data_IF_164084033301
#
_entry.id   IF_164084033301
#
_cell.length_a   1.000
_cell.length_b   1.000
_cell.length_c   1.000
_cell.angle_alpha   90.00
_cell.angle_beta   90.00
_cell.angle_gamma   90.00
#
_symmetry.space_group_name_H-M   'P 1'
#
loop_
_entity.id
_entity.type
_entity.pdbx_description
1 polymer ?
#
# COMPACT_ATOMS: atom_id res chain seq x y z
N UNK A 1 5.15 2.44 3.35
CA UNK A 1 4.71 3.57 3.96
C UNK A 1 2.97 3.21 4.60
N UNK A 2 2.79 4.14 5.17
CA UNK A 2 1.30 3.79 5.78
C UNK A 2 0.94 5.33 6.65
N UNK A 3 -0.29 5.01 6.15
CA UNK A 3 -1.26 6.19 6.62
C UNK A 3 -2.18 6.74 6.61
N UNK A 4 -2.80 6.75 8.32
CA UNK A 4 -4.09 6.16 8.68
C UNK A 4 -4.89 7.83 8.78
N UNK A 5 -4.43 9.12 8.16
CA UNK A 5 -5.08 10.08 8.24
C UNK A 5 -6.20 9.85 7.87
N UNK A 6 -6.56 9.35 6.97
CA UNK A 6 -7.86 8.64 5.91
C UNK A 6 -8.95 8.22 6.74
N UNK A 7 -8.39 7.45 7.71
CA UNK A 7 -9.61 7.17 7.88
C UNK A 7 -10.34 7.79 9.35
N UNK A 8 -9.55 8.88 9.95
CA UNK A 8 -9.96 10.00 11.00
C UNK A 8 -11.01 10.39 10.46
N UNK A 9 -10.97 11.06 9.13
CA UNK A 9 -11.74 11.66 8.25
C UNK A 9 -13.13 11.08 7.61
N UNK A 10 -12.81 9.95 7.05
CA UNK A 10 -14.09 9.17 6.67
C UNK A 10 -14.47 8.08 7.95
N UNK A 11 -15.10 8.07 9.00
CA UNK A 11 -14.76 7.21 9.62
C UNK A 11 -15.76 5.61 9.44
N UNK A 12 -16.52 5.89 8.62
CA UNK A 12 -17.78 4.84 7.57
C UNK A 12 -17.32 3.66 7.10
N UNK A 13 -16.30 4.01 5.89
CA UNK A 13 -16.13 2.98 5.02
C UNK A 13 -14.45 3.24 4.41
N UNK A 14 -13.86 3.84 5.24
CA UNK A 14 -12.58 4.20 5.01
C UNK A 14 -11.83 2.81 5.19
N UNK A 15 -10.93 2.30 4.65
CA UNK A 15 -10.16 1.27 5.12
C UNK A 15 -9.01 1.77 4.20
N UNK A 16 -7.77 1.06 5.30
CA UNK A 16 -6.69 1.43 5.06
C UNK A 16 -5.73 0.35 4.79
N UNK A 17 -5.44 -0.23 3.25
CA UNK A 17 -4.26 -1.18 3.38
C UNK A 17 -3.00 -0.92 3.30
N UNK A 18 -1.88 -1.72 3.81
CA UNK A 18 -0.85 -1.40 3.63
C UNK A 18 -0.04 -2.40 2.67
N UNK A 19 0.68 -2.05 1.53
CA UNK A 19 0.92 -2.38 -0.10
C UNK A 19 2.61 -2.39 0.08
N UNK A 20 3.44 -3.41 0.40
CA UNK A 20 4.64 -3.53 0.37
C UNK A 20 5.60 -4.76 -0.43
N UNK A 21 6.36 -4.41 -1.20
CA UNK A 21 6.94 -5.36 -1.89
C UNK A 21 8.05 -6.01 -1.25
N UNK A 22 7.82 -6.41 0.88
CA UNK A 22 8.99 -7.00 0.91
C UNK A 22 7.72 -8.57 0.85
N UNK A 23 8.69 -9.51 0.95
CA UNK A 23 8.40 -10.68 0.35
C UNK A 23 7.58 -11.26 1.95
N UNK A 24 6.61 -12.15 1.17
CA UNK A 24 5.59 -12.65 2.29
C UNK A 24 5.96 -13.28 3.08
N UNK A 25 7.35 -14.13 2.85
CA UNK A 25 8.16 -15.06 4.10
C UNK A 25 8.33 -14.05 5.25
N UNK A 26 8.53 -12.57 5.09
CA UNK A 26 8.59 -11.84 6.48
C UNK A 26 7.66 -11.37 6.81
N UNK A 27 6.27 -12.11 6.65
CA UNK A 27 5.00 -11.84 6.96
C UNK A 27 4.99 -11.52 8.69
N UNK A 28 5.42 -12.19 9.25
CA UNK A 28 4.95 -12.70 11.08
C UNK A 28 5.95 -11.38 11.25
N UNK A 29 7.49 -10.80 10.92
CA UNK A 29 8.43 -9.86 11.32
C UNK A 29 8.03 -8.56 11.14
N UNK A 30 7.02 -8.33 9.72
CA UNK A 30 6.67 -7.22 9.21
C UNK A 30 4.77 -7.02 10.08
N UNK A 31 4.12 -8.16 10.64
CA UNK A 31 3.52 -7.53 11.19
C UNK A 31 3.49 -7.51 12.65
N UNK A 32 4.52 -7.80 13.16
CA UNK A 32 4.96 -7.93 14.61
C UNK A 32 5.72 -6.24 14.35
N UNK A 33 6.89 -5.87 13.88
CA UNK A 33 6.62 -4.53 13.79
C UNK A 33 5.81 -3.34 13.22
N UNK A 34 4.75 -3.66 12.80
CA UNK A 34 3.36 -3.05 12.73
C UNK A 34 2.76 -2.89 13.58
N UNK A 35 2.79 -3.76 14.90
CA UNK A 35 2.34 -3.74 15.77
C UNK A 35 2.46 -3.02 17.24
N UNK A 36 4.54 -3.04 17.16
CA UNK A 36 4.71 -2.67 17.71
C UNK A 36 4.91 -0.43 17.36
N UNK A 37 4.54 -0.38 16.61
CA UNK A 37 4.56 0.72 15.84
C UNK A 37 3.44 1.56 16.20
N UNK A 38 2.25 0.91 16.25
CA UNK A 38 0.74 1.53 17.26
C UNK A 38 -0.06 1.64 15.61
N UNK A 39 0.67 1.31 14.41
CA UNK A 39 0.17 1.06 13.04
C UNK A 39 -1.04 0.46 12.94
N UNK A 40 -2.35 1.18 12.66
CA UNK A 40 -4.05 0.35 12.13
C UNK A 40 -3.87 0.83 10.97
N UNK A 41 -4.08 -0.84 10.88
CA UNK A 41 -4.44 -1.26 8.74
C UNK A 41 -5.43 -2.53 9.32
N UNK A 42 -6.15 -2.34 7.52
CA UNK A 42 -7.12 -3.18 7.36
C UNK A 42 -7.04 -4.53 6.59
N UNK A 43 -5.58 -4.84 6.02
CA UNK A 43 -4.92 -5.67 5.40
C UNK A 43 -3.65 -5.12 5.06
N UNK A 44 -2.72 -6.29 4.91
CA UNK A 44 -1.19 -6.44 4.36
C UNK A 44 -1.30 -6.99 3.32
N UNK A 45 -0.72 -6.58 2.39
CA UNK A 45 -0.20 -7.55 1.18
C UNK A 45 0.90 -7.07 0.91
N UNK A 46 1.58 -8.00 0.59
CA UNK A 46 3.12 -8.36 0.65
C UNK A 46 3.33 -9.24 -0.70
N UNK A 47 4.31 -9.30 -1.21
CA UNK A 47 4.89 -10.30 -2.08
C UNK A 47 5.11 -11.29 -1.90
N UNK A 48 3.84 -12.33 -2.63
CA UNK A 48 3.86 -13.48 -2.53
C UNK A 48 5.33 -14.18 -3.34
N UNK A 49 5.48 -14.02 -4.45
CA UNK A 49 6.62 -14.35 -5.03
C UNK A 49 8.09 -13.78 -5.32
N UNK A 50 9.02 -14.88 -4.88
CA UNK A 50 10.25 -14.49 -5.17
C UNK A 50 10.75 -14.09 -6.31
N UNK A 51 10.13 -13.22 -7.21
CA UNK A 51 10.66 -12.72 -8.60
C UNK A 51 11.83 -11.61 -8.15
N UNK A 52 12.14 -11.89 -9.61
CA UNK A 52 13.59 -10.47 -9.63
C UNK A 52 12.64 -8.98 -9.88
N UNK A 53 11.38 -8.89 -9.35
CA UNK A 53 10.22 -8.11 -9.92
C UNK A 53 10.77 -6.61 -8.71
N UNK A 54 10.73 -5.27 -9.73
CA UNK A 54 10.94 -4.25 -9.12
C UNK A 54 9.30 -3.96 -8.45
N UNK A 55 10.06 -3.13 -7.35
CA UNK A 55 8.74 -3.00 -6.29
C UNK A 55 7.50 -2.15 -7.15
N UNK A 56 7.62 -1.27 -8.07
CA UNK A 56 6.90 -0.48 -8.26
C UNK A 56 6.18 -1.29 -9.44
N UNK A 57 6.39 -2.23 -9.80
CA UNK A 57 5.73 -3.66 -11.05
C UNK A 57 4.63 -4.29 -10.43
N UNK A 58 5.49 -4.92 -9.05
CA UNK A 58 4.08 -5.41 -8.29
C UNK A 58 2.84 -4.78 -7.60
N UNK A 59 3.21 -3.33 -7.09
CA UNK A 59 2.33 -2.27 -7.02
C UNK A 59 1.63 -2.21 -7.67
N UNK A 60 2.09 -2.08 -8.74
CA UNK A 60 1.23 -1.55 -10.55
C UNK A 60 0.05 -2.37 -10.10
N UNK A 61 0.95 -3.79 -10.18
CA UNK A 61 -0.25 -4.90 -10.64
C UNK A 61 -1.09 -5.16 -9.50
N UNK A 62 -1.35 -4.76 -8.01
CA UNK A 62 -1.51 -4.92 -6.85
C UNK A 62 -2.84 -3.84 -6.96
N UNK A 63 -2.03 -2.52 -7.42
CA UNK A 63 -2.99 -1.64 -7.64
C UNK A 63 -3.99 -1.43 -8.85
N UNK A 64 -3.99 -2.06 -9.77
CA UNK A 64 -4.87 -2.58 -10.46
C UNK A 64 -6.04 -3.33 -10.32
N UNK A 65 -5.92 -4.37 -9.57
CA UNK A 65 -6.53 -5.22 -8.60
C UNK A 65 -7.30 -4.91 -7.77
N UNK A 66 -6.67 -4.39 -6.94
CA UNK A 66 -7.64 -3.51 -5.80
C UNK A 66 -8.52 -1.72 -6.65
N UNK A 67 -8.21 -1.27 -7.35
CA UNK A 67 -9.04 -0.42 -8.50
C UNK A 67 -10.35 -0.95 -8.74
N UNK A 68 -10.11 -1.87 -8.95
CA UNK A 68 -11.37 -2.88 -9.60
C UNK A 68 -12.67 -3.00 -8.56
N UNK A 69 -12.28 -3.40 -7.10
CA UNK A 69 -13.25 -3.09 -6.05
C UNK A 69 -13.43 -2.82 -5.07
N UNK A 70 -12.32 -1.44 -4.91
CA UNK A 70 -12.57 -0.27 -4.17
C UNK A 70 -11.74 1.19 -5.29
N UNK A 71 -12.90 2.14 -4.34
CA UNK A 71 -12.25 3.36 -4.80
C UNK A 71 -10.86 4.11 -4.12
N UNK A 72 -9.96 4.02 -4.59
CA UNK A 72 -8.71 4.42 -3.99
C UNK A 72 -8.78 5.86 -4.10
N UNK A 73 -8.40 6.18 -2.42
CA UNK A 73 -8.37 7.89 -2.58
C UNK A 73 -7.52 8.43 -2.40
N UNK A 74 -6.35 7.60 -1.76
CA UNK A 74 -5.04 8.23 -1.90
C UNK A 74 -4.10 6.88 -1.37
N UNK A 75 -3.24 6.68 -2.14
CA UNK A 75 -1.73 6.39 -2.53
C UNK A 75 -0.45 7.24 -1.55
N UNK A 76 0.17 6.72 -0.67
CA UNK A 76 1.06 6.85 0.22
C UNK A 76 2.87 6.46 -0.05
N UNK A 77 3.59 6.56 -0.90
CA UNK A 77 4.72 5.85 -0.95
C UNK A 77 5.77 6.89 -1.41
N UNK A 78 7.20 6.27 -1.19
CA UNK A 78 7.98 6.87 -1.21
C UNK A 78 9.05 7.07 -2.29
N UNK A 79 8.34 5.84 -3.54
CA UNK A 79 8.96 5.37 -4.84
C UNK A 79 8.31 6.35 -5.32
N UNK A 80 8.99 7.08 -6.48
CA UNK A 80 8.43 8.33 -7.92
C UNK A 80 8.00 7.82 -8.83
N UNK A 81 8.39 6.45 -8.71
CA UNK A 81 8.09 5.45 -9.90
C UNK A 81 6.64 4.77 -9.35
N UNK A 82 6.38 4.51 -8.20
CA UNK A 82 4.72 4.10 -7.78
C UNK A 82 3.95 5.42 -7.94
N UNK A 83 4.48 6.64 -7.85
CA UNK A 83 3.91 7.70 -8.06
C UNK A 83 3.48 7.89 -9.29
N UNK A 84 4.70 7.94 -10.38
CA UNK A 84 4.28 7.55 -12.19
C UNK A 84 3.15 6.64 -12.36
N UNK A 85 2.98 5.34 -11.78
CA UNK A 85 2.48 4.61 -12.19
C UNK A 85 0.66 4.92 -11.57
N UNK A 86 0.71 5.38 -10.27
CA UNK A 86 -0.51 6.55 -9.89
C UNK A 86 -1.32 7.42 -10.51
N UNK A 87 -0.05 7.95 -11.26
CA UNK A 87 -0.36 9.48 -12.56
C UNK A 87 -1.22 8.35 -13.70
N UNK A 88 -0.41 7.50 -13.75
CA UNK A 88 -0.74 6.88 -14.89
C UNK A 88 -2.68 6.43 -14.73
N UNK A 89 -3.02 6.02 -13.71
CA UNK A 89 -4.11 5.32 -13.38
C UNK A 89 -5.21 6.10 -12.28
N UNK A 90 -4.96 7.48 -12.41
CA UNK A 90 -5.65 8.67 -11.86
C UNK A 90 -5.94 8.56 -10.23
N UNK A 91 -4.50 7.71 -9.48
CA UNK A 91 -5.24 7.46 -8.26
C UNK A 91 -3.59 8.52 -7.39
N UNK A 92 -4.81 9.62 -6.74
CA UNK A 92 -4.19 10.50 -5.54
C UNK A 92 -3.29 10.33 -5.30
N UNK A 93 -2.15 10.74 -5.31
CA UNK A 93 -0.70 10.26 -4.60
C UNK A 93 0.21 11.47 -3.72
N UNK A 94 0.47 11.22 -2.57
CA UNK A 94 1.01 11.82 -1.99
C UNK A 94 2.36 11.02 -1.68
N UNK A 95 3.72 11.74 -1.85
CA UNK A 95 4.96 11.24 -1.82
C UNK A 95 5.63 11.61 -0.53
N UNK A 96 6.01 10.89 -0.25
CA UNK A 96 6.26 10.26 1.72
C UNK A 96 8.03 9.98 1.85
N UNK A 97 8.74 11.11 1.64
CA UNK A 97 10.06 11.09 0.91
C UNK A 97 10.94 11.33 2.79
#
# INVERSE_FOLDING_TARGET
>A
MIDTLMSEWYPLDVRVFILTGRKDKYREITEKWLYNNDIIYDKLIMQEKSTADKNHIFKEEKLLELKKKYDIRMMYDDNFQVGEVCSRMKIPFYPCY
#
